data_IF_835891881947
#
_entry.id   IF_835891881947
#
_cell.length_a   1.000
_cell.length_b   1.000
_cell.length_c   1.000
_cell.angle_alpha   90.00
_cell.angle_beta   90.00
_cell.angle_gamma   90.00
#
_symmetry.space_group_name_H-M   'P 1'
#
loop_
_entity.id
_entity.type
_entity.pdbx_description
1 polymer ?
#
# COMPACT_ATOMS: atom_id res chain seq x y z
N UNK A 1 -9.72 -14.12 21.28
CA UNK A 1 -10.89 -14.07 20.60
C UNK A 1 -10.89 -14.06 19.24
N UNK A 2 -11.84 -14.98 18.38
CA UNK A 2 -11.78 -14.49 16.90
C UNK A 2 -12.16 -13.87 16.62
N UNK A 3 -12.71 -12.45 15.38
CA UNK A 3 -13.24 -12.28 14.82
C UNK A 3 -14.74 -12.66 14.17
N UNK A 4 -15.48 -12.95 14.41
CA UNK A 4 -16.88 -13.45 13.69
C UNK A 4 -16.79 -12.89 12.35
N UNK A 5 -17.21 -13.89 11.17
CA UNK A 5 -17.57 -13.53 10.11
C UNK A 5 -19.15 -12.65 10.13
N UNK A 6 -18.95 -11.90 9.04
CA UNK A 6 -19.61 -11.06 8.99
C UNK A 6 -20.64 -12.18 8.04
N UNK A 7 -21.95 -11.39 8.26
CA UNK A 7 -23.35 -12.65 7.30
C UNK A 7 -23.80 -11.28 6.62
N UNK A 8 -23.71 -10.13 6.70
CA UNK A 8 -23.79 -9.74 5.37
C UNK A 8 -23.13 -8.41 4.60
N UNK A 9 -23.14 -7.93 3.71
CA UNK A 9 -22.47 -6.50 3.47
C UNK A 9 -22.20 -5.23 4.38
N UNK A 10 -23.72 -5.25 4.87
CA UNK A 10 -23.57 -4.07 5.81
C UNK A 10 -22.89 -4.35 7.15
N UNK A 11 -22.64 -5.31 7.46
CA UNK A 11 -22.14 -5.57 8.46
C UNK A 11 -20.67 -5.89 8.60
N UNK A 12 -20.14 -6.12 7.36
CA UNK A 12 -18.75 -6.22 6.64
C UNK A 12 -18.52 -4.67 6.63
N UNK A 13 -19.15 -3.70 6.50
CA UNK A 13 -18.86 -2.25 6.17
C UNK A 13 -18.72 -1.79 7.34
N UNK A 14 -19.68 -1.96 8.33
CA UNK A 14 -19.59 -1.17 9.44
C UNK A 14 -18.34 -1.60 10.21
N UNK A 15 -18.14 -3.36 10.50
CA UNK A 15 -16.80 -3.28 10.40
C UNK A 15 -15.48 -2.74 10.14
N UNK A 16 -15.42 -2.44 8.66
CA UNK A 16 -13.90 -1.55 8.39
C UNK A 16 -14.66 -0.07 8.10
N UNK A 17 -15.33 0.65 8.78
CA UNK A 17 -15.99 1.59 8.74
C UNK A 17 -15.24 2.54 9.91
N UNK A 18 -14.70 1.45 10.82
CA UNK A 18 -14.45 2.12 11.98
C UNK A 18 -12.51 2.37 12.08
N UNK A 19 -12.68 4.01 11.38
CA UNK A 19 -11.32 4.16 11.65
C UNK A 19 -10.82 4.61 12.61
N UNK A 20 -9.66 4.01 13.27
CA UNK A 20 -9.08 4.74 14.50
C UNK A 20 -9.09 6.21 14.36
N UNK A 21 -8.98 7.24 15.60
CA UNK A 21 -9.30 8.55 15.43
C UNK A 21 -7.76 8.85 15.10
N UNK A 22 -6.26 8.42 15.01
CA UNK A 22 -5.41 8.26 15.32
C UNK A 22 -4.39 7.98 13.55
N UNK A 23 -5.46 7.61 13.13
CA UNK A 23 -5.17 7.77 11.32
C UNK A 23 -5.73 8.63 10.54
N UNK A 24 -7.24 9.45 11.27
CA UNK A 24 -7.82 10.38 11.12
C UNK A 24 -7.64 11.78 11.13
N UNK A 25 -6.23 12.11 12.45
CA UNK A 25 -5.30 13.02 12.54
C UNK A 25 -4.99 13.80 11.82
N UNK A 26 -4.92 14.81 11.09
CA UNK A 26 -4.36 15.62 10.37
C UNK A 26 -2.64 15.06 10.36
N UNK A 27 -2.06 14.90 9.24
CA UNK A 27 -1.37 14.29 9.21
C UNK A 27 -0.32 15.96 9.05
N UNK A 28 1.11 15.58 9.38
CA UNK A 28 1.85 16.77 9.16
C UNK A 28 1.67 16.77 7.56
N UNK A 29 1.94 18.38 7.39
CA UNK A 29 2.05 18.78 5.83
C UNK A 29 3.36 18.00 5.61
N UNK A 30 3.37 16.76 4.36
CA UNK A 30 4.84 16.43 3.75
C UNK A 30 5.04 17.56 2.74
N UNK A 31 6.22 17.51 2.20
CA UNK A 31 7.03 18.17 1.13
C UNK A 31 6.17 17.80 0.27
N UNK A 32 5.75 18.32 -1.07
CA UNK A 32 5.70 18.11 -2.03
C UNK A 32 6.16 17.05 -3.14
N UNK A 33 5.00 16.33 -3.94
CA UNK A 33 5.79 14.89 -4.04
C UNK A 33 6.69 15.63 -5.33
N UNK A 34 7.83 14.49 -5.53
CA UNK A 34 8.54 14.53 -6.73
C UNK A 34 7.88 14.41 -8.30
N UNK A 35 8.43 15.12 -9.15
CA UNK A 35 7.72 14.58 -10.25
C UNK A 35 7.69 13.46 -10.44
N UNK A 36 7.00 12.31 -11.24
CA UNK A 36 7.13 10.66 -11.45
C UNK A 36 7.79 11.04 -12.90
N UNK A 37 9.15 10.47 -12.74
CA UNK A 37 9.73 10.02 -13.99
C UNK A 37 8.80 8.84 -14.45
N UNK A 38 8.86 8.86 -15.62
CA UNK A 38 8.71 7.27 -16.41
C UNK A 38 9.31 6.40 -16.21
N UNK A 39 8.44 5.41 -15.46
CA UNK A 39 9.39 4.27 -15.14
C UNK A 39 9.77 3.22 -16.80
N UNK A 40 11.23 3.21 -16.56
CA UNK A 40 11.82 2.39 -18.08
C UNK A 40 12.85 1.33 -17.25
N UNK A 41 12.63 0.11 -17.68
CA UNK A 41 13.79 -0.97 -17.53
C UNK A 41 14.11 -1.13 -18.81
N UNK A 42 15.68 -0.41 -18.20
CA UNK A 42 16.58 -0.51 -19.00
C UNK A 42 18.04 -1.82 -18.90
N UNK A 43 19.01 -1.85 -19.74
CA UNK A 43 19.91 -3.06 -19.64
C UNK A 43 20.44 -2.31 -18.34
N UNK A 44 20.83 -1.44 -17.51
CA UNK A 44 20.94 -0.82 -15.70
C UNK A 44 20.22 -1.31 -15.29
N UNK A 45 18.69 -1.36 -15.28
CA UNK A 45 17.86 -2.17 -14.53
C UNK A 45 17.99 -3.71 -14.90
N UNK A 46 18.49 -4.02 -15.73
CA UNK A 46 18.45 -5.74 -15.90
C UNK A 46 19.30 -6.40 -15.02
N UNK A 47 20.82 -5.11 -15.25
CA UNK A 47 21.78 -5.17 -14.47
C UNK A 47 22.31 -5.72 -12.85
N UNK A 48 21.01 -4.82 -12.81
CA UNK A 48 20.43 -4.72 -10.95
C UNK A 48 19.96 -6.01 -10.18
N UNK A 49 19.47 -7.05 -11.26
CA UNK A 49 18.92 -8.11 -10.76
C UNK A 49 19.70 -9.52 -11.30
N UNK A 50 20.46 -8.97 -12.01
CA UNK A 50 21.24 -10.57 -13.09
C UNK A 50 21.48 -11.53 -12.26
N UNK A 51 21.81 -11.38 -11.00
CA UNK A 51 22.73 -12.36 -10.00
C UNK A 51 21.56 -12.78 -8.87
N UNK A 52 20.37 -12.22 -8.96
CA UNK A 52 19.00 -12.85 -8.16
C UNK A 52 18.26 -14.32 -8.53
N UNK A 53 19.05 -15.30 -8.37
CA UNK A 53 17.96 -16.52 -8.79
C UNK A 53 16.37 -16.87 -8.39
N UNK A 54 16.20 -15.69 -7.29
CA UNK A 54 14.70 -15.56 -7.49
C UNK A 54 13.54 -14.95 -8.75
N UNK A 55 14.51 -14.05 -9.22
CA UNK A 55 13.73 -13.53 -10.02
C UNK A 55 14.27 -13.75 -11.73
N UNK A 56 14.30 -15.14 -12.07
CA UNK A 56 14.43 -15.55 -13.09
C UNK A 56 12.80 -16.11 -13.81
#
# INVERSE_FOLDING_TARGET
>A
MKPQEPDNLDELIADCADIPPVLTERKPVLPAPRPATRWVVDDAAVAQVAGIDEFV
#
